data_IF_893130803868
#
_entry.id   IF_893130803868
#
_cell.length_a   1.000
_cell.length_b   1.000
_cell.length_c   1.000
_cell.angle_alpha   90.00
_cell.angle_beta   90.00
_cell.angle_gamma   90.00
#
_symmetry.space_group_name_H-M   'P 1'
#
loop_
_entity.id
_entity.type
_entity.pdbx_description
1 polymer ?
#
# COMPACT_ATOMS: atom_id res chain seq x y z
N UNK A 1 -2.88 -15.97 15.68
CA UNK A 1 -3.78 -15.21 16.01
C UNK A 1 -5.44 -14.58 15.64
N UNK A 2 -6.22 -14.26 16.04
CA UNK A 2 -7.34 -14.13 15.99
C UNK A 2 -7.79 -12.50 15.35
N UNK A 3 -9.04 -12.52 14.82
CA UNK A 3 -9.10 -11.60 13.97
C UNK A 3 -10.11 -11.06 15.08
N UNK A 4 -10.58 -9.54 15.22
CA UNK A 4 -11.26 -8.90 15.88
C UNK A 4 -12.06 -7.96 14.94
N UNK A 5 -13.44 -7.92 15.19
CA UNK A 5 -14.46 -7.11 14.17
C UNK A 5 -14.59 -5.92 14.70
N UNK A 6 -14.95 -5.32 13.64
CA UNK A 6 -14.72 -3.60 14.05
C UNK A 6 -16.37 -3.02 13.37
N UNK A 7 -16.15 -1.68 13.43
CA UNK A 7 -17.37 -0.92 12.40
C UNK A 7 -17.00 -0.95 10.99
N UNK A 8 -15.67 -0.81 10.78
CA UNK A 8 -15.35 -1.15 9.18
C UNK A 8 -15.60 -2.52 8.46
N UNK A 9 -15.04 -3.36 9.46
CA UNK A 9 -14.36 -4.85 8.80
C UNK A 9 -13.72 -5.70 10.16
N UNK A 10 -12.91 -5.72 10.04
CA UNK A 10 -11.84 -6.41 10.47
C UNK A 10 -10.59 -5.72 11.38
N UNK A 11 -9.79 -5.97 12.00
CA UNK A 11 -8.47 -6.34 12.23
C UNK A 11 -7.71 -6.91 13.07
N UNK A 12 -6.99 -7.70 13.17
CA UNK A 12 -5.56 -8.49 13.92
C UNK A 12 -4.54 -8.20 14.34
N UNK A 13 -4.04 -8.56 15.05
CA UNK A 13 -2.55 -8.04 15.72
C UNK A 13 -1.49 -8.94 15.03
N UNK A 14 -0.40 -8.75 15.30
CA UNK A 14 0.90 -9.41 14.46
C UNK A 14 2.11 -9.18 15.10
N UNK A 15 3.30 -9.85 15.26
CA UNK A 15 4.31 -9.77 15.96
C UNK A 15 5.47 -9.56 14.49
N UNK A 16 5.50 -8.11 13.80
CA UNK A 16 5.91 -8.04 12.82
C UNK A 16 6.03 -6.49 11.89
N UNK A 17 7.23 -6.09 11.51
CA UNK A 17 7.55 -4.97 11.36
C UNK A 17 6.40 -3.91 10.26
N UNK A 18 5.76 -5.01 9.91
CA UNK A 18 4.39 -4.59 8.73
C UNK A 18 3.15 -4.77 9.25
N UNK A 19 2.59 -3.59 8.78
CA UNK A 19 1.22 -3.32 8.99
C UNK A 19 0.15 -3.54 7.63
N UNK A 20 -0.83 -4.53 7.23
CA UNK A 20 -1.45 -4.94 5.98
C UNK A 20 -3.07 -4.17 6.34
N UNK A 21 -3.19 -3.05 5.29
CA UNK A 21 -4.05 -2.51 5.12
C UNK A 21 -4.97 -2.71 3.97
N UNK A 22 -6.38 -2.56 3.98
CA UNK A 22 -6.75 -3.24 2.84
C UNK A 22 -8.41 -1.98 2.91
N UNK A 23 -8.18 -0.93 2.29
CA UNK A 23 -9.46 0.25 2.98
C UNK A 23 -10.61 -0.06 1.41
N UNK A 24 -10.29 -0.95 0.60
CA UNK A 24 -11.63 -0.82 -0.62
C UNK A 24 -12.10 -2.41 -0.37
N UNK A 25 -11.80 -3.23 0.98
CA UNK A 25 -11.93 -4.64 0.40
C UNK A 25 -13.71 -5.30 0.27
N UNK A 26 -14.73 -3.88 0.65
CA UNK A 26 -16.11 -4.05 0.51
C UNK A 26 -16.83 -4.22 -0.85
N UNK A 27 -15.56 -4.30 -1.93
CA UNK A 27 -16.55 -4.50 -3.35
C UNK A 27 -15.87 -3.62 -4.40
N UNK A 28 -15.37 -2.51 -4.12
CA UNK A 28 -14.79 -1.40 -5.18
C UNK A 28 -13.33 -2.39 -5.71
N UNK A 29 -12.52 -3.12 -4.56
CA UNK A 29 -11.38 -3.64 -5.10
C UNK A 29 -11.45 -5.53 -4.59
N UNK A 30 -12.42 -6.24 -4.98
CA UNK A 30 -13.16 -7.39 -4.66
C UNK A 30 -11.77 -7.96 -4.32
N UNK A 31 -12.03 -9.32 -3.56
CA UNK A 31 -10.97 -10.01 -3.03
C UNK A 31 -9.83 -9.52 -2.69
N UNK A 32 -9.80 -8.02 -2.37
CA UNK A 32 -8.16 -7.62 -1.67
C UNK A 32 -8.37 -7.88 -0.03
N UNK A 33 -9.47 -7.56 0.52
CA UNK A 33 -9.37 -8.27 1.97
C UNK A 33 -9.12 -10.10 2.20
N UNK A 34 -9.28 -10.68 1.16
CA UNK A 34 -8.50 -12.16 0.96
C UNK A 34 -7.18 -12.10 0.53
N UNK A 35 -6.40 -11.27 -0.18
CA UNK A 35 -5.07 -11.41 -0.18
C UNK A 35 -4.77 -10.52 0.92
N UNK A 36 -5.07 -9.47 1.27
CA UNK A 36 -4.66 -9.07 3.03
C UNK A 36 -4.63 -9.92 3.78
N UNK A 37 -5.37 -10.76 4.24
CA UNK A 37 -5.46 -11.40 5.29
C UNK A 37 -4.52 -12.77 5.09
N UNK A 38 -4.52 -13.24 3.94
CA UNK A 38 -3.42 -13.72 3.56
C UNK A 38 -2.01 -13.39 3.81
N UNK A 39 -1.66 -12.33 3.22
CA UNK A 39 -0.82 -12.09 3.65
C UNK A 39 0.09 -11.57 4.61
N UNK A 40 -0.76 -11.19 5.99
CA UNK A 40 -1.44 -10.49 6.82
C UNK A 40 -0.75 -12.19 7.80
N UNK A 41 -1.06 -12.89 7.56
CA UNK A 41 -1.08 -14.56 7.80
C UNK A 41 0.40 -15.20 7.49
N UNK A 42 1.04 -14.68 5.89
CA UNK A 42 2.22 -15.13 6.41
C UNK A 42 3.35 -14.57 6.54
N UNK A 43 3.49 -13.27 7.13
CA UNK A 43 4.25 -12.49 7.52
C UNK A 43 4.23 -11.77 9.00
N UNK A 44 3.23 -12.91 9.82
CA UNK A 44 2.27 -12.65 11.43
C UNK A 44 2.13 -11.09 11.49
N UNK A 45 1.85 -10.36 10.19
CA UNK A 45 1.69 -9.07 10.22
C UNK A 45 0.21 -8.40 11.06
N UNK A 46 -0.21 -7.20 11.76
CA UNK A 46 -1.17 -6.55 12.03
C UNK A 46 -1.62 -6.05 10.51
N UNK A 47 -3.36 -6.39 10.75
CA UNK A 47 -3.71 -6.09 9.45
C UNK A 47 -5.17 -5.39 9.45
N UNK A 48 -5.60 -4.38 9.31
CA UNK A 48 -6.43 -3.22 9.53
C UNK A 48 -7.52 -3.44 8.05
N UNK A 49 -8.34 -3.64 7.62
CA UNK A 49 -9.26 -4.56 6.44
C UNK A 49 -10.80 -3.80 6.76
N UNK A 50 -11.29 -3.42 5.58
CA UNK A 50 -12.60 -2.57 5.34
C UNK A 50 -13.37 -3.75 4.51
N UNK A 51 -14.27 -4.01 5.31
CA UNK A 51 -15.26 -5.03 4.42
C UNK A 51 -16.61 -5.08 4.37
N UNK A 52 -16.89 -3.35 5.39
CA UNK A 52 -18.51 -3.19 5.43
C UNK A 52 -18.67 -2.31 4.72
N UNK A 53 -17.85 -1.17 4.25
CA UNK A 53 -17.73 0.28 3.39
C UNK A 53 -17.52 0.66 2.02
N UNK A 54 -18.44 0.60 1.51
CA UNK A 54 -17.56 0.82 -0.09
C UNK A 54 -17.37 2.17 -0.81
N UNK A 55 -16.28 2.49 -1.51
CA UNK A 55 -15.82 3.36 -1.65
C UNK A 55 -16.61 5.06 -2.00
N UNK A 56 -17.81 4.33 -2.63
CA UNK A 56 -18.67 5.30 -3.63
C UNK A 56 -19.83 5.52 -1.73
N UNK A 57 -19.60 4.89 -0.39
CA UNK A 57 -20.04 5.80 0.36
C UNK A 57 -18.96 6.35 1.80
N UNK A 58 -18.36 5.56 1.61
CA UNK A 58 -17.28 5.76 2.45
C UNK A 58 -15.52 5.76 2.14
N UNK A 59 -14.82 6.43 1.30
CA UNK A 59 -13.99 5.96 0.83
C UNK A 59 -12.70 6.20 1.92
N UNK A 60 -12.53 5.34 2.25
CA UNK A 60 -11.89 4.94 3.98
C UNK A 60 -9.96 5.06 3.36
N UNK A 61 -9.77 4.85 1.84
CA UNK A 61 -8.40 5.53 1.73
C UNK A 61 -8.32 7.11 0.93
N UNK A 62 -9.35 7.84 1.55
CA UNK A 62 -9.14 9.22 1.49
C UNK A 62 -9.35 10.20 2.71
N UNK A 63 -8.53 10.98 2.77
CA UNK A 63 -8.20 11.18 4.66
C UNK A 63 -8.41 12.96 4.71
N UNK A 64 -8.93 13.37 3.65
CA UNK A 64 -9.43 14.85 2.96
C UNK A 64 -10.32 15.66 4.45
N UNK A 65 -11.48 14.30 4.52
CA UNK A 65 -12.70 14.53 6.19
C UNK A 65 -12.21 13.86 7.16
N UNK A 66 -10.82 13.42 7.10
CA UNK A 66 -10.21 12.33 8.50
C UNK A 66 -10.90 13.32 9.98
N UNK A 67 -10.76 14.72 10.02
CA UNK A 67 -11.27 15.57 11.22
C UNK A 67 -12.67 15.18 11.35
N UNK A 68 -13.70 14.64 10.52
CA UNK A 68 -15.05 14.99 10.84
C UNK A 68 -15.30 13.62 10.62
N UNK A 69 -15.57 12.57 10.09
CA UNK A 69 -16.30 11.20 9.55
C UNK A 69 -15.09 10.54 10.70
N UNK A 70 -16.08 9.98 11.77
CA UNK A 70 -15.88 9.04 12.61
C UNK A 70 -15.64 7.69 12.53
N UNK A 71 -15.84 6.91 11.22
CA UNK A 71 -15.61 6.07 10.38
C UNK A 71 -13.90 6.06 10.38
N UNK A 72 -13.62 7.11 9.48
CA UNK A 72 -12.40 7.42 8.98
C UNK A 72 -11.43 7.31 10.60
N UNK A 73 -11.78 8.40 11.26
CA UNK A 73 -10.92 8.21 11.83
C UNK A 73 -10.53 6.93 13.38
N UNK A 74 -12.00 6.17 13.26
CA UNK A 74 -11.42 4.44 13.85
C UNK A 74 -11.15 3.86 13.20
N UNK A 75 -10.58 4.23 11.72
CA UNK A 75 -10.21 2.93 10.47
C UNK A 75 -8.44 3.71 11.21
N UNK A 76 -8.36 4.93 11.08
CA UNK A 76 -7.12 5.59 11.37
C UNK A 76 -6.60 5.35 12.69
N UNK A 77 -7.10 5.13 13.81
CA UNK A 77 -6.56 5.30 14.76
C UNK A 77 -6.37 3.72 14.97
N UNK A 78 -6.98 2.42 14.54
CA UNK A 78 -6.57 1.28 14.60
C UNK A 78 -5.45 0.94 13.67
N UNK A 79 -5.10 1.99 13.04
CA UNK A 79 -3.93 1.44 11.51
C UNK A 79 -2.61 2.24 12.59
N UNK A 80 -3.26 3.68 13.03
CA UNK A 80 -2.20 4.17 14.08
C UNK A 80 -1.10 3.44 15.14
N UNK A 81 -2.50 2.77 15.87
CA UNK A 81 -2.13 1.61 16.95
C UNK A 81 -0.88 0.93 16.12
N UNK A 82 -1.64 -0.08 15.48
CA UNK A 82 -0.93 -1.72 15.10
C UNK A 82 0.53 -0.79 14.33
N UNK A 83 0.69 0.36 13.69
CA UNK A 83 2.09 1.07 13.11
C UNK A 83 2.73 1.51 14.45
N UNK A 84 2.41 1.49 15.60
CA UNK A 84 3.32 1.95 16.77
C UNK A 84 3.54 1.04 17.17
N UNK A 85 2.85 -0.45 17.56
CA UNK A 85 2.96 -1.66 17.88
C UNK A 85 4.16 -2.36 16.99
N UNK A 86 4.12 -2.15 15.34
CA UNK A 86 5.18 -2.75 14.73
C UNK A 86 6.18 -2.23 14.64
N UNK A 87 6.41 -0.62 14.99
CA UNK A 87 7.62 -0.41 14.74
C UNK A 87 8.78 -0.86 16.32
N UNK A 88 7.94 -1.95 17.18
CA UNK A 88 8.60 -2.55 18.24
C UNK A 88 9.28 -3.74 17.44
N UNK A 89 8.95 -4.40 16.57
CA UNK A 89 9.94 -5.21 15.62
C UNK A 89 11.12 -5.19 14.28
N UNK A 90 10.64 -3.58 14.52
CA UNK A 90 11.82 -2.58 13.69
C UNK A 90 13.14 -2.62 13.72
N UNK A 91 14.46 -2.86 12.72
CA UNK A 91 15.23 -2.71 13.32
C UNK A 91 15.76 -0.43 12.74
N UNK A 92 16.36 0.03 14.09
CA UNK A 92 16.72 1.40 13.93
C UNK A 92 17.17 1.48 12.51
N UNK A 93 16.76 2.72 11.54
CA UNK A 93 17.44 3.09 10.37
C UNK A 93 18.82 3.93 10.95
N UNK A 94 19.16 4.94 9.86
CA UNK A 94 20.45 5.98 10.38
C UNK A 94 19.95 7.02 10.80
N UNK A 95 18.51 7.28 10.99
CA UNK A 95 17.92 8.37 11.93
C UNK A 95 18.02 8.31 13.22
N UNK A 96 18.25 6.26 13.80
CA UNK A 96 18.52 6.04 15.45
C UNK A 96 16.90 5.78 15.15
N UNK A 97 15.69 5.33 14.35
CA UNK A 97 14.23 5.19 14.81
C UNK A 97 14.06 4.25 14.13
N UNK A 98 12.94 3.41 14.76
CA UNK A 98 12.23 2.29 14.29
C UNK A 98 11.13 2.72 13.67
N UNK A 99 11.09 2.18 11.86
CA UNK A 99 9.63 2.46 11.30
C UNK A 99 9.14 1.38 11.16
N UNK A 100 7.96 1.83 11.01
CA UNK A 100 6.79 0.38 10.51
C UNK A 100 6.75 0.62 8.85
N UNK A 101 6.27 -0.56 8.32
CA UNK A 101 6.16 -0.82 6.86
C UNK A 101 4.26 -0.73 6.31
N UNK A 102 4.01 0.18 6.48
CA UNK A 102 2.09 -0.08 6.04
C UNK A 102 2.42 -0.52 4.49
N UNK A 103 1.68 -1.32 4.20
CA UNK A 103 1.32 -1.44 3.55
C UNK A 103 -0.16 -2.01 2.74
N UNK A 104 -0.64 -0.85 1.80
CA UNK A 104 -2.10 -1.10 0.99
C UNK A 104 -2.20 -1.31 0.16
N UNK A 105 -3.12 -2.74 0.14
CA UNK A 105 -3.55 -3.60 -0.76
C UNK A 105 -4.54 -3.04 -1.07
N UNK A 106 -4.72 -3.08 -2.73
CA UNK A 106 -5.62 -2.29 -3.87
C UNK A 106 -5.58 -3.20 -4.90
N UNK A 107 -7.32 -3.02 -5.40
CA UNK A 107 -7.55 -3.61 -6.72
C UNK A 107 -7.36 -2.49 -7.69
N UNK A 108 -6.69 -3.03 -8.65
CA UNK A 108 -6.89 -2.24 -9.99
C UNK A 108 -7.81 -3.43 -11.50
N UNK A 109 -8.46 -3.29 -12.62
CA UNK A 109 -8.73 -3.29 -13.63
C UNK A 109 -7.49 -3.83 -14.41
N UNK A 110 -7.71 -5.03 -15.18
CA UNK A 110 -6.73 -5.57 -16.01
C UNK A 110 -6.14 -4.43 -17.19
N UNK A 111 -5.01 -4.25 -17.20
CA UNK A 111 -4.48 -3.23 -18.03
C UNK A 111 -3.35 -3.54 -19.00
N UNK A 112 -3.96 -3.83 -19.99
CA UNK A 112 -2.27 -5.08 -20.56
C UNK A 112 -2.52 -6.03 -19.87
N UNK A 113 -0.73 -6.11 -20.10
CA UNK A 113 0.49 -6.57 -18.89
C UNK A 113 0.87 -6.07 -17.63
N UNK A 114 0.09 -5.63 -17.34
CA UNK A 114 0.26 -5.13 -15.75
C UNK A 114 -0.50 -5.72 -14.94
N UNK A 115 0.26 -6.47 -13.91
CA UNK A 115 -0.24 -6.89 -13.22
C UNK A 115 -0.22 -6.74 -11.61
N UNK A 116 1.44 -6.02 -11.46
CA UNK A 116 1.16 -5.39 -10.15
C UNK A 116 1.62 -3.67 -10.13
N UNK A 117 1.13 -2.69 -10.08
CA UNK A 117 1.61 -1.50 -9.82
C UNK A 117 1.86 -0.80 -8.32
N UNK A 118 3.41 -0.73 -8.13
CA UNK A 118 3.40 -0.12 -6.72
C UNK A 118 3.48 1.20 -6.62
N UNK A 119 2.60 2.09 -5.54
CA UNK A 119 2.39 3.57 -5.20
C UNK A 119 3.66 3.76 -4.11
N UNK A 120 4.54 4.99 -4.45
CA UNK A 120 5.34 5.63 -3.22
C UNK A 120 5.33 7.10 -3.34
N UNK A 121 4.59 7.39 -3.74
CA UNK A 121 4.79 8.88 -4.36
C UNK A 121 5.27 9.47 -5.15
N UNK A 122 5.78 8.63 -6.55
CA UNK A 122 6.55 8.70 -7.08
C UNK A 122 6.09 8.01 -9.00
N UNK A 123 6.66 8.74 -9.85
CA UNK A 123 6.31 8.60 -11.75
C UNK A 123 7.59 8.13 -12.05
N UNK A 124 7.59 7.15 -13.25
CA UNK A 124 8.75 7.03 -14.10
C UNK A 124 8.54 8.34 -15.46
N UNK A 125 9.69 9.17 -15.44
CA UNK A 125 10.10 10.12 -15.71
C UNK A 125 10.62 9.72 -17.45
N UNK A 126 10.29 8.91 -18.58
CA UNK A 126 10.75 8.43 -19.49
C UNK A 126 11.68 9.51 -20.20
N UNK A 127 12.01 10.56 -20.41
CA UNK A 127 12.36 11.60 -21.15
C UNK A 127 13.41 11.86 -19.73
N UNK A 128 13.63 11.38 -18.84
CA UNK A 128 14.76 12.52 -17.96
C UNK A 128 15.39 11.03 -17.73
N UNK A 129 14.85 9.57 -17.59
CA UNK A 129 15.21 7.66 -16.93
C UNK A 129 15.39 8.35 -15.40
N UNK A 130 14.10 8.66 -14.84
CA UNK A 130 14.52 8.95 -13.51
C UNK A 130 12.89 9.00 -12.74
N UNK A 131 12.91 8.92 -11.88
CA UNK A 131 11.67 8.66 -10.98
C UNK A 131 11.45 10.22 -10.52
N UNK A 132 9.81 10.53 -10.45
CA UNK A 132 9.96 12.07 -9.80
C UNK A 132 8.50 11.72 -8.96
N UNK A 133 8.94 12.46 -7.97
CA UNK A 133 7.93 13.01 -6.99
C UNK A 133 6.57 14.09 -7.41
N UNK A 134 5.16 13.97 -7.12
CA UNK A 134 4.30 14.78 -7.67
C UNK A 134 4.72 16.14 -8.32
N UNK A 135 5.55 16.82 -7.48
CA UNK A 135 5.64 18.77 -7.87
C UNK A 135 6.45 18.73 -8.60
N UNK A 136 7.54 17.68 -9.46
CA UNK A 136 8.28 17.73 -9.95
C UNK A 136 7.61 17.06 -11.64
N UNK A 137 6.82 16.52 -11.84
CA UNK A 137 6.24 15.93 -12.78
C UNK A 137 5.22 16.43 -13.71
N UNK A 138 5.16 16.38 -15.09
CA UNK A 138 3.67 17.13 -15.58
C UNK A 138 2.56 16.68 -15.15
N UNK A 139 2.32 15.70 -14.92
CA UNK A 139 0.70 14.48 -14.83
C UNK A 139 0.80 14.82 -13.67
N UNK A 140 1.43 15.25 -12.46
CA UNK A 140 0.97 15.58 -11.12
C UNK A 140 -0.21 17.10 -11.21
N UNK A 141 -0.41 17.48 -12.27
CA UNK A 141 -2.02 18.86 -12.32
C UNK A 141 -3.05 18.19 -12.65
N UNK A 142 -3.63 18.33 -11.79
CA UNK A 142 -4.94 18.77 -11.66
C UNK A 142 -5.86 19.43 -12.64
N UNK A 143 -7.38 18.40 -12.74
CA UNK A 143 -8.26 19.40 -13.95
C UNK A 143 -8.42 20.78 -13.63
N UNK A 144 -8.55 21.23 -11.99
CA UNK A 144 -8.06 22.74 -11.71
C UNK A 144 -7.24 23.31 -11.79
N UNK A 145 -5.95 23.16 -11.89
CA UNK A 145 -4.91 23.24 -12.90
C UNK A 145 -3.68 23.73 -11.68
N UNK A 146 -4.58 22.80 -10.05
CA UNK A 146 -3.76 22.62 -9.04
C UNK A 146 -2.88 21.65 -9.34
N UNK A 147 -1.89 21.42 -8.21
CA UNK A 147 -0.72 20.07 -8.87
C UNK A 147 -0.73 19.63 -7.49
N UNK A 148 -0.61 18.18 -7.52
CA UNK A 148 -0.72 17.37 -6.71
C UNK A 148 0.77 17.22 -5.84
N UNK A 149 0.84 17.26 -4.08
CA UNK A 149 1.92 17.70 -3.68
C UNK A 149 2.37 16.61 -2.86
N UNK A 150 1.96 15.80 -3.00
CA UNK A 150 2.19 14.05 -2.23
C UNK A 150 3.56 13.80 -2.25
N UNK A 151 3.95 13.30 -0.99
CA UNK A 151 5.49 13.04 -1.10
C UNK A 151 5.88 11.83 -1.05
N UNK A 152 7.30 11.46 -1.06
CA UNK A 152 7.86 9.85 -1.31
C UNK A 152 7.47 9.25 -0.04
N UNK A 153 6.89 8.15 0.30
CA UNK A 153 6.37 7.55 1.47
C UNK A 153 7.37 6.20 1.79
N UNK A 154 8.59 6.18 0.95
CA UNK A 154 9.11 5.13 1.45
C UNK A 154 10.75 4.84 0.55
N UNK A 155 11.48 4.24 0.69
CA UNK A 155 12.88 4.39 -0.01
C UNK A 155 12.57 3.70 -1.45
N UNK A 156 13.12 4.53 -2.05
CA UNK A 156 12.87 5.28 -3.54
C UNK A 156 13.48 3.07 -4.23
N UNK A 157 14.47 2.86 -3.37
CA UNK A 157 15.86 2.00 -4.12
C UNK A 157 14.90 0.12 -3.68
N UNK A 158 14.92 0.45 -2.40
CA UNK A 158 13.78 -0.38 -1.68
C UNK A 158 12.79 -0.83 -2.68
N UNK A 159 12.20 0.15 -2.92
CA UNK A 159 10.67 -0.29 -3.98
C UNK A 159 11.02 -0.93 -5.54
N UNK A 160 12.19 -0.09 -6.31
CA UNK A 160 12.72 -0.32 -7.32
C UNK A 160 12.83 -1.55 -7.51
N UNK A 161 13.48 -2.31 -6.44
CA UNK A 161 14.20 -3.68 -6.20
C UNK A 161 13.23 -4.74 -5.81
N UNK A 162 12.26 -4.44 -4.98
CA UNK A 162 11.05 -5.16 -4.92
C UNK A 162 10.15 -5.33 -6.55
N UNK A 163 9.97 -3.77 -6.87
CA UNK A 163 9.48 -4.22 -8.59
C UNK A 163 10.32 -4.84 -9.37
N UNK A 164 11.63 -4.97 -9.42
CA UNK A 164 12.41 -6.06 -10.27
C UNK A 164 12.13 -7.25 -10.24
N UNK A 165 12.35 -7.85 -8.49
CA UNK A 165 12.05 -9.52 -8.40
C UNK A 165 10.44 -9.22 -8.63
N UNK A 166 9.33 -8.78 -8.45
CA UNK A 166 8.22 -9.13 -8.79
C UNK A 166 7.78 -8.95 -10.13
N UNK A 167 8.06 -8.11 -11.08
CA UNK A 167 8.76 -8.16 -12.70
C UNK A 167 9.08 -9.28 -13.06
N UNK A 168 10.03 -10.15 -12.50
CA UNK A 168 10.54 -11.57 -13.37
C UNK A 168 9.78 -12.43 -12.86
N UNK A 169 9.35 -12.37 -11.27
CA UNK A 169 8.25 -13.69 -11.37
C UNK A 169 7.03 -13.55 -11.56
N UNK A 170 6.19 -12.41 -12.30
CA UNK A 170 4.78 -12.51 -12.51
C UNK A 170 5.30 -12.82 -13.93
N UNK A 171 6.71 -12.33 -14.73
CA UNK A 171 6.29 -12.66 -16.17
C UNK A 171 6.80 -13.97 -16.14
N UNK A 172 7.52 -15.01 -15.69
CA UNK A 172 7.99 -16.06 -15.67
C UNK A 172 6.80 -16.96 -15.36
N UNK A 173 5.81 -16.69 -14.39
CA UNK A 173 4.75 -17.97 -13.35
C UNK A 173 3.14 -17.28 -14.51
N UNK A 174 3.25 -16.32 -14.95
CA UNK A 174 1.64 -15.70 -15.23
C UNK A 174 1.58 -14.71 -16.29
N UNK A 175 2.71 -14.23 -17.50
CA UNK A 175 2.93 -13.65 -18.14
C UNK A 175 2.77 -11.97 -18.39
N UNK A 176 2.65 -12.16 -16.62
CA UNK A 176 2.30 -10.45 -16.06
C UNK A 176 3.50 -9.54 -15.65
N UNK A 177 3.33 -8.48 -15.44
CA UNK A 177 4.56 -7.39 -15.19
C UNK A 177 4.13 -6.46 -13.79
N UNK A 178 5.24 -6.06 -13.17
CA UNK A 178 5.17 -5.15 -12.19
C UNK A 178 5.50 -3.85 -12.43
N UNK A 179 5.14 -3.02 -12.25
CA UNK A 179 5.51 -1.56 -12.45
C UNK A 179 5.60 -0.80 -11.09
N UNK A 180 6.05 0.59 -10.96
CA UNK A 180 5.52 1.39 -10.19
C UNK A 180 5.54 2.89 -10.39
N UNK A 181 4.40 3.26 -10.18
CA UNK A 181 3.81 4.98 -10.36
C UNK A 181 3.42 4.61 -11.40
N UNK A 182 2.90 3.39 -12.39
CA UNK A 182 3.25 3.43 -13.77
C UNK A 182 1.29 4.47 -13.91
N UNK A 183 0.70 3.52 -13.36
CA UNK A 183 -0.89 4.27 -12.60
C UNK A 183 -1.19 4.93 -12.09
N UNK A 184 -0.99 4.27 -10.70
CA UNK A 184 -1.17 4.63 -9.24
C UNK A 184 -0.07 4.56 -8.98
N UNK A 185 0.65 6.29 -8.64
CA UNK A 185 1.78 6.64 -8.26
C UNK A 185 1.75 6.85 -6.62
N UNK A 186 0.35 6.84 -6.13
CA UNK A 186 -0.15 7.32 -4.76
C UNK A 186 0.49 8.30 -4.72
N UNK A 187 0.15 9.49 -5.19
CA UNK A 187 0.88 10.88 -5.00
C UNK A 187 0.06 12.34 -4.62
N UNK A 188 -1.35 11.35 -4.10
CA UNK A 188 -2.27 12.59 -4.16
C UNK A 188 -1.77 13.22 -2.07
N UNK A 189 -2.19 13.73 -2.09
CA UNK A 189 -1.83 14.21 -0.16
C UNK A 189 -3.04 13.47 0.08
N UNK A 190 -3.62 13.54 0.30
CA UNK A 190 -5.12 12.93 0.38
C UNK A 190 -5.27 11.24 0.50
N UNK A 191 -4.63 10.48 0.08
CA UNK A 191 -4.78 8.97 0.54
C UNK A 191 -3.98 8.66 1.29
N UNK A 192 -4.40 7.31 1.94
CA UNK A 192 -3.90 6.68 3.08
C UNK A 192 -2.19 6.44 3.06
N UNK A 193 -1.99 6.49 2.04
CA UNK A 193 -0.17 6.19 2.30
C UNK A 193 0.29 7.52 2.68
N UNK A 194 0.28 8.60 2.23
CA UNK A 194 0.57 10.15 2.51
C UNK A 194 0.30 10.49 3.70
N UNK A 195 -0.68 9.70 4.66
CA UNK A 195 -0.92 10.08 6.19
C UNK A 195 0.09 9.21 6.85
N UNK A 196 0.99 8.43 6.59
CA UNK A 196 1.87 7.79 7.39
C UNK A 196 3.13 9.19 7.03
N UNK A 197 3.55 9.86 5.78
CA UNK A 197 4.68 10.96 5.96
C UNK A 197 4.71 11.52 7.36
N UNK A 198 3.63 12.16 7.67
CA UNK A 198 3.39 13.11 9.31
C UNK A 198 4.13 12.10 10.39
N UNK A 199 3.50 10.70 10.20
CA UNK A 199 3.84 10.14 11.44
C UNK A 199 5.85 9.36 11.08
N UNK A 200 5.81 9.82 10.44
CA UNK A 200 7.28 9.25 9.90
C UNK A 200 7.05 7.62 9.94
N UNK A 201 6.32 7.07 9.52
CA UNK A 201 6.56 5.77 8.99
C UNK A 201 6.50 5.19 6.99
N UNK A 202 7.18 4.04 6.78
CA UNK A 202 6.85 3.87 5.83
C UNK A 202 5.70 3.60 5.17
N UNK A 203 5.30 3.89 4.04
CA UNK A 203 4.20 3.37 3.41
C UNK A 203 4.38 3.07 1.73
N UNK A 204 4.00 2.50 1.38
CA UNK A 204 3.90 1.35 0.07
C UNK A 204 2.10 1.51 -0.55
N UNK A 205 1.77 1.51 -1.55
CA UNK A 205 0.38 1.30 -2.25
C UNK A 205 0.71 0.22 -3.27
N UNK A 206 0.04 -1.15 -3.25
CA UNK A 206 0.31 -2.13 -4.21
C UNK A 206 -0.96 -2.24 -4.41
N UNK A 207 -0.80 -2.21 -6.42
CA UNK A 207 -2.44 -2.22 -6.94
C UNK A 207 -2.34 -3.25 -7.70
N UNK A 208 -3.21 -4.51 -7.06
CA UNK A 208 -3.64 -5.81 -8.17
C UNK A 208 -4.11 -5.75 -9.17
N UNK A 209 -3.95 -6.28 -10.18
CA UNK A 209 -5.00 -6.25 -11.19
C UNK A 209 -6.04 -7.99 -11.20
N UNK A 210 -6.97 -7.79 -11.59
CA UNK A 210 -8.64 -8.14 -11.40
C UNK A 210 -8.19 -9.71 -11.12
N UNK A 211 -7.12 -10.34 -12.49
CA UNK A 211 -6.81 -11.97 -12.75
C UNK A 211 -5.98 -12.25 -11.74
N UNK A 212 -5.22 -11.74 -11.04
CA UNK A 212 -4.05 -11.98 -10.03
C UNK A 212 -4.87 -12.13 -8.73
N UNK A 213 -5.87 -11.28 -8.38
CA UNK A 213 -6.28 -11.39 -6.81
C UNK A 213 -7.65 -12.65 -6.89
N UNK A 214 -7.95 -13.42 -8.35
CA UNK A 214 -8.36 -14.71 -8.40
C UNK A 214 -7.57 -15.62 -7.81
N UNK A 215 -6.54 -15.80 -7.47
CA UNK A 215 -5.46 -16.70 -6.69
C UNK A 215 -4.81 -15.75 -5.64
N UNK A 216 -5.48 -15.23 -4.60
CA UNK A 216 -4.83 -14.77 -3.50
C UNK A 216 -4.29 -15.63 -2.47
N UNK A 217 -3.85 -16.77 -2.44
CA UNK A 217 -2.65 -17.35 -2.11
C UNK A 217 -1.67 -17.15 -3.10
N UNK A 218 -1.43 -17.47 -4.33
CA UNK A 218 -0.29 -17.30 -4.57
C UNK A 218 0.05 -15.57 -4.56
N UNK A 219 -0.67 -14.61 -5.04
CA UNK A 219 -0.16 -13.26 -4.98
C UNK A 219 0.20 -13.09 -3.59
N UNK A 220 -0.42 -13.29 -2.55
CA UNK A 220 -0.16 -13.08 -1.06
C UNK A 220 1.39 -13.81 -0.59
N UNK A 221 1.70 -14.85 -0.85
CA UNK A 221 3.22 -15.75 -0.99
C UNK A 221 3.86 -14.47 -1.70
N UNK A 222 3.96 -14.62 -2.94
CA UNK A 222 4.43 -13.93 -4.04
C UNK A 222 4.99 -12.33 -3.33
N UNK A 223 4.18 -11.50 -2.63
CA UNK A 223 4.23 -10.25 -1.97
C UNK A 223 4.66 -10.57 -0.52
N UNK A 224 4.57 -11.23 0.27
CA UNK A 224 5.20 -11.60 1.46
C UNK A 224 6.70 -11.99 1.21
N UNK A 225 7.11 -12.38 0.77
CA UNK A 225 8.46 -12.70 0.04
C UNK A 225 9.47 -11.85 -0.83
N UNK A 226 8.60 -10.91 -1.30
CA UNK A 226 9.21 -9.51 -1.82
C UNK A 226 9.30 -8.39 -1.01
N UNK A 227 8.28 -7.99 0.15
CA UNK A 227 8.06 -7.62 1.13
C UNK A 227 9.67 -8.12 2.50
N UNK A 228 9.31 -8.75 2.56
CA UNK A 228 10.02 -9.17 3.42
C UNK A 228 11.85 -8.76 3.24
N UNK A 229 12.15 -9.50 1.87
CA UNK A 229 13.44 -9.40 1.21
C UNK A 229 13.86 -7.88 0.70
N UNK A 230 13.30 -7.55 0.40
CA UNK A 230 13.40 -5.50 0.26
C UNK A 230 13.56 -5.11 1.80
N UNK A 231 12.79 -5.19 2.48
CA UNK A 231 12.95 -4.26 4.04
C UNK A 231 14.18 -4.91 4.76
N UNK A 232 14.75 -5.98 4.37
CA UNK A 232 16.30 -6.28 4.55
C UNK A 232 17.31 -5.68 4.23
N UNK A 233 16.85 -4.82 3.25
CA UNK A 233 18.07 -4.01 2.68
C UNK A 233 17.48 -2.13 3.21
N UNK A 234 16.30 -2.02 3.86
CA UNK A 234 16.38 -0.66 4.54
C UNK A 234 17.55 -0.67 6.24
#
# INVERSE_FOLDING_TARGET
>A
MKRTETQYGWRRTGESKFVIVAPHGAGDDELTDLVAEEVARIMDSAAVVNTKHRRKSCNLNDISDLSTDQRKQRFYADISQSAEEARGYSVKEHDGKEHALVVYIHGMEDRGDLGVDLGIGVKWRQKRKKYQGATFHPEAVKEDGTRSKGRVTTNIEMTRQMRLSLDDALRSEKGRTAKMGKVFPAWEETTGTQYHVGKKDHSIQIEISRELRKDPGYIARLLAAELTKAYEKL
#
